data_IF_938238065930
#
_entry.id   IF_938238065930
#
_cell.length_a   1.000
_cell.length_b   1.000
_cell.length_c   1.000
_cell.angle_alpha   90.00
_cell.angle_beta   90.00
_cell.angle_gamma   90.00
#
_symmetry.space_group_name_H-M   'P 1'
#
loop_
_entity.id
_entity.type
_entity.pdbx_description
1 polymer ?
#
# COMPACT_ATOMS: atom_id res chain seq x y z
N UNK A 1 -23.88 1.62 -13.35
CA UNK A 1 -23.61 2.04 -14.58
C UNK A 1 -22.66 3.56 -15.09
N UNK A 2 -21.40 3.31 -14.83
CA UNK A 2 -20.30 4.68 -15.15
C UNK A 2 -20.10 4.69 -16.50
N UNK A 3 -20.62 5.81 -17.13
CA UNK A 3 -20.33 6.99 -18.32
C UNK A 3 -18.96 6.82 -18.41
N UNK A 4 -18.62 6.12 -19.44
CA UNK A 4 -17.16 6.63 -19.63
C UNK A 4 -17.40 8.13 -20.91
N UNK A 5 -17.08 9.45 -20.54
CA UNK A 5 -16.60 10.38 -21.26
C UNK A 5 -15.57 10.24 -21.98
N UNK A 6 -15.09 9.85 -23.40
CA UNK A 6 -14.33 9.93 -24.22
C UNK A 6 -14.19 11.57 -25.05
N UNK A 7 -13.17 12.33 -24.74
CA UNK A 7 -13.13 13.21 -25.57
C UNK A 7 -12.09 13.25 -26.35
N UNK A 8 -12.40 12.88 -27.54
CA UNK A 8 -11.81 12.46 -28.77
C UNK A 8 -10.86 14.25 -29.37
N UNK A 9 -9.55 14.00 -29.54
CA UNK A 9 -9.12 15.19 -30.21
C UNK A 9 -7.94 14.66 -31.28
N UNK A 10 -8.10 14.25 -32.54
CA UNK A 10 -7.58 14.14 -33.57
C UNK A 10 -5.85 15.23 -33.89
N UNK A 11 -4.80 14.42 -33.92
CA UNK A 11 -3.67 14.99 -33.87
C UNK A 11 -2.80 13.88 -34.17
N UNK A 12 -2.15 13.64 -35.18
CA UNK A 12 -1.40 12.49 -35.64
C UNK A 12 -0.02 12.52 -34.51
N UNK A 13 -0.09 11.45 -33.35
CA UNK A 13 1.30 11.10 -33.24
C UNK A 13 1.17 9.52 -32.56
N UNK A 14 2.65 9.25 -33.81
CA UNK A 14 2.23 7.51 -33.36
C UNK A 14 2.70 6.79 -32.08
N UNK A 15 2.49 7.52 -31.01
CA UNK A 15 2.51 7.13 -29.34
C UNK A 15 1.61 6.15 -29.01
N UNK A 16 1.74 4.81 -28.44
CA UNK A 16 1.05 3.94 -27.48
C UNK A 16 0.07 4.46 -26.78
N UNK A 17 -1.33 5.40 -27.52
CA UNK A 17 -2.43 5.81 -26.56
C UNK A 17 -3.04 4.82 -26.19
N UNK A 18 -3.64 4.69 -24.69
CA UNK A 18 -4.08 3.71 -23.82
C UNK A 18 -4.96 3.39 -24.98
N UNK A 19 -4.70 1.45 -24.56
CA UNK A 19 -5.90 0.90 -25.57
C UNK A 19 -7.25 0.78 -25.23
N UNK A 20 -8.32 0.51 -25.95
CA UNK A 20 -9.83 0.26 -25.66
C UNK A 20 -9.23 -0.83 -24.42
N UNK A 21 -10.46 -0.68 -23.36
CA UNK A 21 -10.63 -1.66 -22.31
C UNK A 21 -12.25 -1.41 -21.69
N UNK A 22 -12.60 -2.67 -20.66
CA UNK A 22 -13.33 -2.61 -19.64
C UNK A 22 -12.60 -3.15 -18.63
N UNK A 23 -13.23 -2.49 -17.49
CA UNK A 23 -13.11 -3.16 -16.13
C UNK A 23 -14.00 -3.16 -15.28
N UNK A 24 -14.65 -3.87 -14.46
CA UNK A 24 -15.62 -4.12 -13.46
C UNK A 24 -15.25 -2.99 -12.15
N UNK A 25 -14.78 -3.27 -11.71
CA UNK A 25 -14.21 -1.79 -10.63
C UNK A 25 -13.95 -0.75 -10.87
N UNK A 26 -13.24 -0.32 -9.86
CA UNK A 26 -12.90 1.44 -9.48
C UNK A 26 -11.25 1.66 -10.14
N UNK A 27 -11.59 2.60 -11.25
CA UNK A 27 -10.22 2.92 -11.60
C UNK A 27 -10.12 4.79 -11.98
N UNK A 28 -9.36 4.77 -12.58
CA UNK A 28 -8.39 5.90 -12.67
C UNK A 28 -7.52 5.98 -13.59
N UNK A 29 -7.63 7.20 -14.78
CA UNK A 29 -6.86 7.18 -15.67
C UNK A 29 -6.35 8.25 -15.85
N UNK A 30 -4.77 8.69 -15.83
CA UNK A 30 -3.66 10.00 -15.70
C UNK A 30 -2.96 9.78 -17.22
N UNK A 31 -3.13 11.06 -17.55
CA UNK A 31 -2.45 11.14 -18.70
C UNK A 31 -2.70 10.22 -20.38
N UNK A 32 -4.49 9.93 -20.18
CA UNK A 32 -4.78 8.78 -20.51
C UNK A 32 -4.63 8.95 -22.54
N UNK A 33 -4.36 10.33 -23.14
CA UNK A 33 -4.34 11.01 -23.99
C UNK A 33 -2.95 10.79 -24.49
N UNK A 34 -2.21 10.24 -24.08
CA UNK A 34 -0.48 10.76 -24.06
C UNK A 34 -0.19 9.48 -24.47
N UNK A 35 1.48 9.04 -24.80
CA UNK A 35 2.00 7.77 -24.40
C UNK A 35 2.47 7.78 -22.71
N UNK A 36 2.57 8.33 -22.11
CA UNK A 36 2.69 8.24 -20.39
C UNK A 36 1.75 8.02 -19.55
N UNK A 37 0.16 7.28 -20.42
CA UNK A 37 -0.67 6.60 -19.83
C UNK A 37 -0.28 6.20 -18.61
N UNK A 38 -1.04 6.25 -17.22
CA UNK A 38 -1.16 4.86 -16.45
C UNK A 38 -2.59 4.73 -16.34
N UNK A 39 -2.78 3.87 -15.75
CA UNK A 39 -4.22 3.02 -15.24
C UNK A 39 -3.85 2.62 -13.37
N UNK A 40 -4.82 3.23 -12.88
CA UNK A 40 -5.14 3.01 -11.46
C UNK A 40 -5.83 2.25 -11.05
N UNK A 41 -5.74 0.69 -10.55
CA UNK A 41 -7.11 -0.20 -10.21
C UNK A 41 -7.54 0.24 -8.67
N UNK A 42 -8.07 1.09 -7.99
CA UNK A 42 -8.74 1.28 -6.93
C UNK A 42 -9.49 0.20 -5.82
N UNK A 43 -10.42 -0.67 -6.83
CA UNK A 43 -11.09 -1.66 -6.32
C UNK A 43 -10.62 -2.78 -6.86
N UNK A 44 -10.71 -4.22 -6.52
CA UNK A 44 -10.94 -5.36 -7.42
C UNK A 44 -11.76 -5.74 -8.13
N UNK A 45 -11.42 -6.16 -9.59
CA UNK A 45 -12.60 -6.56 -10.35
C UNK A 45 -11.66 -7.20 -11.81
N UNK A 46 -12.60 -7.58 -12.94
CA UNK A 46 -11.35 -7.74 -13.94
C UNK A 46 -11.21 -6.89 -15.10
N UNK A 47 -10.12 -7.19 -15.84
CA UNK A 47 -10.08 -6.30 -16.94
C UNK A 47 -9.91 -6.99 -18.27
N UNK A 48 -10.61 -6.66 -19.43
CA UNK A 48 -10.19 -7.00 -20.74
C UNK A 48 -9.75 -5.85 -21.78
N UNK A 49 -8.74 -6.00 -22.30
CA UNK A 49 -8.47 -4.75 -23.40
C UNK A 49 -9.32 -5.61 -24.21
N UNK A 50 -9.84 -4.25 -25.23
CA UNK A 50 -10.50 -4.67 -26.65
C UNK A 50 -10.07 -4.35 -27.70
N UNK A 51 -8.80 -3.73 -27.74
CA UNK A 51 -7.57 -3.28 -28.35
C UNK A 51 -6.21 -3.59 -28.28
N UNK A 52 -5.46 -4.46 -29.13
CA UNK A 52 -3.96 -5.28 -28.88
C UNK A 52 -3.22 -3.95 -28.34
N UNK A 53 -2.81 -4.48 -27.17
CA UNK A 53 -2.45 -3.31 -26.14
C UNK A 53 -0.72 -3.90 -26.18
N UNK A 54 0.11 -2.42 -26.23
CA UNK A 54 1.74 -2.58 -25.93
C UNK A 54 1.50 -3.91 -24.68
N UNK A 55 3.09 -3.78 -24.75
CA UNK A 55 3.71 -5.20 -22.81
C UNK A 55 3.30 -3.56 -22.54
N UNK A 56 2.53 -4.00 -21.30
CA UNK A 56 2.90 -3.00 -19.84
C UNK A 56 3.70 -3.13 -18.67
N UNK A 57 4.30 -2.12 -17.99
CA UNK A 57 4.58 -2.22 -16.38
C UNK A 57 3.74 -2.24 -15.87
N UNK A 58 3.75 -2.92 -14.72
CA UNK A 58 2.84 -3.11 -13.28
C UNK A 58 3.51 -3.08 -12.06
N UNK A 59 2.86 -2.03 -11.63
CA UNK A 59 3.55 -2.05 -10.16
C UNK A 59 2.25 -2.47 -8.86
N UNK A 60 2.49 -3.44 -8.17
CA UNK A 60 1.23 -4.01 -7.34
C UNK A 60 1.29 -2.87 -6.15
N UNK A 61 0.53 -2.65 -4.88
CA UNK A 61 1.11 -2.70 -3.90
C UNK A 61 0.07 -3.06 -2.63
N UNK A 62 0.52 -4.30 -2.21
CA UNK A 62 -0.61 -4.85 -0.38
C UNK A 62 -0.98 -3.96 0.15
N UNK A 63 -2.50 -4.15 0.28
CA UNK A 63 -2.93 -3.66 1.96
C UNK A 63 -1.90 -3.75 3.06
N UNK A 64 -1.95 -2.24 3.71
CA UNK A 64 -1.45 -2.17 5.29
C UNK A 64 -1.69 -2.61 5.78
N UNK A 65 -1.06 -3.27 7.07
CA UNK A 65 -1.62 -3.61 8.09
C UNK A 65 -2.34 -2.35 9.26
N UNK A 66 -3.29 -3.11 10.08
CA UNK A 66 -4.07 -2.19 11.28
C UNK A 66 -2.91 -2.12 11.88
N UNK A 67 -2.79 -0.44 12.77
CA UNK A 67 -2.55 -0.46 14.11
C UNK A 67 -2.78 -1.01 15.37
N UNK A 68 -2.06 -1.46 16.58
CA UNK A 68 -2.82 -1.83 17.61
C UNK A 68 -2.34 -1.55 19.09
N UNK A 69 -3.35 -1.63 20.19
CA UNK A 69 -3.30 -1.30 21.35
C UNK A 69 -3.05 -2.63 22.00
N UNK A 70 -1.84 -2.73 23.10
CA UNK A 70 -1.33 -4.31 23.84
C UNK A 70 -2.37 -3.62 25.00
N UNK A 71 -2.73 -4.82 25.11
CA UNK A 71 -3.13 -4.87 26.74
C UNK A 71 -1.69 -4.38 27.61
N UNK A 72 -1.80 -4.10 28.81
CA UNK A 72 -0.76 -3.95 29.89
C UNK A 72 -1.69 -4.13 30.71
N UNK A 73 -1.62 -4.56 31.96
CA UNK A 73 -2.58 -4.38 32.97
C UNK A 73 -2.22 -2.89 34.13
N UNK A 74 -1.32 -2.29 33.62
CA UNK A 74 -1.12 -1.43 34.46
C UNK A 74 -0.88 0.56 33.51
N UNK A 75 -0.47 1.51 33.96
CA UNK A 75 -0.41 2.85 33.21
C UNK A 75 0.23 2.83 32.24
N UNK A 76 0.75 2.11 31.45
CA UNK A 76 1.53 2.06 29.99
C UNK A 76 0.63 1.67 28.91
N UNK A 77 0.04 2.44 28.35
CA UNK A 77 -0.42 2.38 26.84
C UNK A 77 0.88 2.26 25.93
N UNK A 78 0.91 1.20 25.61
CA UNK A 78 2.01 0.93 24.78
C UNK A 78 1.10 0.74 23.00
N UNK A 79 1.02 1.21 21.29
CA UNK A 79 0.08 1.15 20.55
C UNK A 79 1.47 0.74 19.49
N UNK A 80 2.22 -0.17 19.12
CA UNK A 80 2.94 -0.04 17.50
C UNK A 80 1.67 0.15 16.43
N UNK A 81 2.59 0.69 15.62
CA UNK A 81 2.25 0.88 13.97
C UNK A 81 2.25 -0.37 13.58
N UNK A 82 0.95 -0.42 12.25
CA UNK A 82 1.33 -1.73 11.31
C UNK A 82 2.12 -1.02 10.33
N UNK A 83 2.89 -2.24 9.92
CA UNK A 83 3.86 -1.99 8.59
C UNK A 83 2.64 -1.61 7.50
N UNK A 84 3.38 -0.87 6.36
CA UNK A 84 2.93 -0.86 5.14
C UNK A 84 2.64 -2.15 4.07
N UNK A 85 1.93 -2.10 3.61
CA UNK A 85 2.15 -3.28 2.66
C UNK A 85 3.81 -3.30 1.23
N UNK A 86 3.59 -4.54 1.11
CA UNK A 86 4.93 -4.86 0.33
C UNK A 86 4.52 -4.23 -1.24
N UNK A 87 5.76 -3.75 -2.08
CA UNK A 87 5.56 -3.29 -2.92
C UNK A 87 6.24 -4.20 -3.93
N UNK A 88 5.77 -4.44 -5.37
CA UNK A 88 6.14 -5.61 -6.28
C UNK A 88 5.77 -4.87 -8.05
N UNK A 89 7.42 -4.32 -8.56
CA UNK A 89 7.10 -3.83 -9.99
C UNK A 89 7.62 -5.14 -10.65
N UNK A 90 6.71 -5.24 -12.00
CA UNK A 90 7.27 -6.36 -13.31
C UNK A 90 6.79 -5.46 -14.49
N UNK A 91 8.52 -5.41 -14.82
CA UNK A 91 8.03 -4.74 -16.40
C UNK A 91 8.63 -5.45 -17.52
N UNK A 92 7.53 -5.29 -18.90
CA UNK A 92 7.21 -5.67 -19.88
C UNK A 92 6.63 -7.37 -19.86
N UNK A 93 5.00 -6.41 -19.64
CA UNK A 93 4.32 -7.93 -19.28
C UNK A 93 3.50 -7.97 -20.24
N UNK A 94 3.68 -9.28 -20.82
CA UNK A 94 3.02 -9.29 -22.35
C UNK A 94 1.41 -9.41 -21.94
N UNK A 95 0.32 -8.47 -22.43
CA UNK A 95 -0.96 -8.82 -22.18
C UNK A 95 -1.85 -9.41 -23.64
N UNK A 96 -2.54 -9.60 -23.46
CA UNK A 96 -3.46 -10.37 -25.21
C UNK A 96 -4.99 -9.29 -25.23
N UNK A 97 -5.64 -8.97 -26.37
CA UNK A 97 -7.23 -8.76 -26.45
C UNK A 97 -8.17 -9.66 -26.59
N UNK A 98 -8.97 -9.26 -25.78
CA UNK A 98 -10.09 -9.90 -25.54
C UNK A 98 -9.29 -10.98 -24.13
N UNK A 99 -8.37 -11.36 -23.94
CA UNK A 99 -8.04 -12.04 -22.78
C UNK A 99 -8.65 -11.33 -21.50
N UNK A 100 -9.33 -11.33 -20.50
CA UNK A 100 -9.62 -11.65 -18.86
C UNK A 100 -8.29 -11.69 -17.79
N UNK A 101 -8.21 -10.60 -17.47
CA UNK A 101 -7.21 -10.53 -16.18
C UNK A 101 -7.64 -10.01 -14.76
N UNK A 102 -7.87 -11.05 -14.39
CA UNK A 102 -7.97 -10.56 -12.57
C UNK A 102 -7.50 -9.85 -12.04
N UNK A 103 -7.83 -9.09 -11.04
CA UNK A 103 -7.13 -7.94 -10.15
C UNK A 103 -7.73 -7.96 -9.18
N UNK A 104 -6.90 -8.49 -8.30
CA UNK A 104 -7.35 -8.07 -6.72
C UNK A 104 -6.28 -7.13 -6.27
N UNK A 105 -7.45 -6.37 -5.56
CA UNK A 105 -6.63 -5.44 -4.04
C UNK A 105 -6.79 -5.94 -3.09
N UNK A 106 -5.46 -5.74 -2.06
CA UNK A 106 -5.63 -6.21 -1.19
C UNK A 106 -6.05 -5.43 -0.01
N UNK A 107 -7.16 -5.88 0.79
CA UNK A 107 -7.90 -4.73 1.97
C UNK A 107 -6.93 -4.51 2.52
N UNK A 108 -6.88 -3.38 3.73
CA UNK A 108 -6.47 -3.45 4.60
C UNK A 108 -6.59 -3.76 6.11
N UNK A 109 -5.54 -4.20 6.86
CA UNK A 109 -5.50 -5.00 8.18
C UNK A 109 -6.36 -3.62 9.14
N UNK A 110 -7.46 -4.67 9.90
CA UNK A 110 -8.74 -3.78 10.62
C UNK A 110 -7.03 -3.08 12.04
N UNK A 111 -7.54 -2.28 12.60
CA UNK A 111 -7.16 -1.71 14.14
C UNK A 111 -7.50 -2.70 14.70
N UNK A 112 -6.42 -3.07 15.87
CA UNK A 112 -7.06 -3.85 16.82
C UNK A 112 -6.78 -3.19 18.34
N UNK A 113 -8.10 -2.46 18.74
CA UNK A 113 -8.05 -2.35 20.04
C UNK A 113 -8.21 -3.11 21.28
N UNK A 114 -7.38 -4.26 20.97
CA UNK A 114 -7.35 -5.56 22.10
C UNK A 114 -6.70 -6.81 21.52
N UNK A 115 -5.32 -6.50 21.22
CA UNK A 115 -4.11 -7.55 21.20
C UNK A 115 -3.68 -8.37 22.74
N UNK A 116 -4.04 -9.40 22.50
CA UNK A 116 -3.65 -10.56 23.58
C UNK A 116 -2.03 -10.57 23.49
N UNK A 117 -1.44 -10.26 24.49
CA UNK A 117 -0.25 -10.72 24.53
C UNK A 117 0.44 -11.93 24.41
N UNK A 118 1.65 -11.81 23.17
CA UNK A 118 1.64 -13.13 22.22
C UNK A 118 0.85 -13.46 21.47
N UNK A 119 0.53 -12.34 20.76
CA UNK A 119 -0.65 -12.71 19.36
C UNK A 119 0.04 -11.45 18.02
N UNK A 120 -0.20 -11.04 17.15
CA UNK A 120 -0.97 -10.46 15.84
C UNK A 120 -2.09 -9.99 15.95
N UNK A 121 -1.73 -8.07 15.68
CA UNK A 121 -2.89 -7.85 15.22
C UNK A 121 -3.32 -8.53 13.75
N UNK A 122 -4.00 -7.33 13.22
CA UNK A 122 -4.39 -7.36 11.55
C UNK A 122 -3.61 -7.02 10.39
N UNK A 123 -3.11 -8.31 9.95
CA UNK A 123 -2.46 -7.88 8.58
C UNK A 123 -3.22 -7.84 7.42
N UNK A 124 -2.83 -6.70 6.35
CA UNK A 124 -3.09 -5.98 5.35
C UNK A 124 -2.99 -7.50 4.53
N UNK A 125 -4.07 -7.45 3.22
CA UNK A 125 -4.36 -8.69 2.38
C UNK A 125 -3.06 -8.38 0.93
N UNK A 126 -3.25 -9.50 0.24
CA UNK A 126 -2.18 -9.21 -0.64
C UNK A 126 -3.27 -9.13 -2.18
N UNK A 127 -2.61 -7.84 -3.02
CA UNK A 127 -2.86 -7.35 -4.07
C UNK A 127 -2.37 -7.97 -4.89
N UNK A 128 -3.05 -8.88 -6.24
CA UNK A 128 -2.30 -9.64 -7.10
C UNK A 128 -3.22 -8.78 -8.68
N UNK A 129 -1.94 -9.00 -9.91
CA UNK A 129 -2.63 -8.57 -10.86
C UNK A 129 -1.83 -9.14 -12.04
N UNK A 130 -1.66 -9.90 -13.30
CA UNK A 130 -1.29 -9.89 -14.01
C UNK A 130 -0.21 -11.15 -13.38
N UNK A 131 -0.36 -11.82 -13.06
CA UNK A 131 0.74 -12.96 -12.16
C UNK A 131 1.33 -12.03 -11.62
N UNK A 132 1.78 -11.14 -11.05
CA UNK A 132 2.47 -10.26 -10.27
C UNK A 132 1.61 -10.32 -8.78
N UNK A 133 2.49 -10.71 -7.51
CA UNK A 133 1.63 -10.39 -6.29
C UNK A 133 2.21 -9.35 -5.25
N UNK A 134 1.47 -8.70 -4.28
CA UNK A 134 2.69 -7.80 -4.02
C UNK A 134 1.73 -8.26 -2.15
N UNK A 135 2.50 -8.49 -0.89
CA UNK A 135 2.22 -9.45 -0.14
C UNK A 135 1.35 -7.87 0.40
N UNK A 136 0.40 -8.72 1.09
CA UNK A 136 0.19 -7.08 2.56
C UNK A 136 0.98 -7.13 3.93
N UNK A 137 0.72 -5.69 4.24
CA UNK A 137 1.79 -5.41 5.96
C UNK A 137 1.90 -6.17 6.73
N UNK A 138 2.62 -6.58 7.37
CA UNK A 138 2.27 -7.24 8.49
C UNK A 138 2.14 -6.38 9.55
N UNK A 139 1.31 -6.74 10.98
CA UNK A 139 0.57 -6.62 11.85
C UNK A 139 1.64 -6.59 13.13
N UNK A 140 1.80 -5.10 13.58
CA UNK A 140 2.60 -5.59 15.17
C UNK A 140 2.42 -6.75 15.86
N UNK A 141 3.45 -7.10 16.67
CA UNK A 141 3.43 -8.28 17.47
C UNK A 141 3.57 -7.66 18.93
N UNK A 142 2.28 -8.54 19.49
CA UNK A 142 1.67 -7.50 21.29
C UNK A 142 3.13 -8.64 22.03
N UNK A 143 3.21 -7.81 23.06
CA UNK A 143 4.07 -7.89 23.97
C UNK A 143 4.34 -7.55 25.25
N UNK A 144 4.58 -8.30 26.36
CA UNK A 144 4.75 -7.14 27.72
C UNK A 144 6.02 -6.07 27.56
N UNK A 145 5.36 -4.33 27.31
CA UNK A 145 6.68 -3.83 27.34
C UNK A 145 6.65 -3.20 25.79
N UNK A 146 8.19 -2.93 25.30
CA UNK A 146 8.15 -2.31 23.84
C UNK A 146 7.93 -3.23 22.96
N UNK A 147 6.75 -3.11 22.03
CA UNK A 147 5.78 -3.86 21.39
C UNK A 147 6.31 -3.33 19.94
N UNK A 148 7.36 -4.61 18.97
CA UNK A 148 7.81 -3.72 17.95
C UNK A 148 6.68 -3.45 16.86
N UNK A 149 6.77 -2.47 15.82
CA UNK A 149 6.27 -2.07 14.95
C UNK A 149 5.73 -3.43 13.91
N UNK A 150 5.21 -3.42 13.02
CA UNK A 150 4.41 -4.29 12.04
C UNK A 150 5.81 -4.42 10.89
N UNK A 151 5.96 -5.39 10.66
CA UNK A 151 6.90 -5.21 9.25
C UNK A 151 6.05 -5.21 7.73
N UNK A 152 6.99 -4.54 6.40
CA UNK A 152 5.90 -4.45 5.37
C UNK A 152 7.04 -3.72 4.10
N UNK A 153 6.30 -3.34 3.30
CA UNK A 153 7.00 -2.23 2.60
C UNK A 153 7.86 -1.14 3.27
N UNK A 154 7.00 -0.32 4.35
CA UNK A 154 7.92 0.69 5.05
C UNK A 154 7.53 0.19 6.40
N UNK A 155 8.36 -0.33 7.27
CA UNK A 155 8.33 -0.69 8.68
C UNK A 155 7.01 -0.15 9.70
N UNK A 156 6.65 -0.08 10.68
CA UNK A 156 5.58 0.63 11.47
C UNK A 156 6.95 1.10 12.61
N UNK A 157 6.37 2.08 13.18
CA UNK A 157 6.47 2.83 14.34
C UNK A 157 6.60 1.44 15.84
N UNK A 158 7.36 1.38 16.90
CA UNK A 158 7.45 0.72 17.83
C UNK A 158 6.53 0.98 18.51
N UNK A 159 6.14 0.43 19.80
CA UNK A 159 5.23 1.12 21.01
C UNK A 159 6.26 1.94 21.36
N UNK A 160 6.70 3.31 21.57
CA UNK A 160 7.69 4.11 22.13
C UNK A 160 6.94 5.46 21.87
N UNK A 161 7.76 6.71 23.06
CA UNK A 161 7.17 7.60 22.68
C UNK A 161 7.92 8.20 21.19
N UNK A 162 6.97 9.04 20.42
CA UNK A 162 6.91 9.64 19.00
C UNK A 162 7.48 8.93 17.81
N UNK A 163 7.35 7.12 18.38
CA UNK A 163 8.13 6.16 17.08
C UNK A 163 6.71 6.88 15.80
N UNK A 164 7.96 7.11 14.60
CA UNK A 164 7.30 7.15 13.48
C UNK A 164 7.61 6.28 12.77
N UNK A 165 6.10 6.05 11.82
CA UNK A 165 6.46 4.58 10.42
C UNK A 165 7.50 5.37 9.39
N UNK A 166 8.16 4.04 9.23
CA UNK A 166 9.38 4.06 7.98
C UNK A 166 8.60 4.79 6.58
N UNK A 167 9.68 5.26 5.73
CA UNK A 167 9.23 5.30 4.57
C UNK A 167 9.97 4.86 3.36
N UNK A 168 9.77 4.90 2.29
CA UNK A 168 10.53 4.49 0.69
C UNK A 168 11.26 2.97 1.22
N UNK A 169 10.95 1.99 1.97
CA UNK A 169 11.11 0.72 1.85
C UNK A 169 11.96 0.96 3.11
N UNK A 170 11.98 1.65 4.16
CA UNK A 170 13.04 1.74 5.60
C UNK A 170 11.79 1.58 6.64
N UNK A 171 13.21 1.33 7.85
CA UNK A 171 12.35 0.88 9.07
C UNK A 171 11.38 1.77 9.46
N UNK A 172 10.54 1.59 10.35
CA UNK A 172 10.12 2.31 11.63
C UNK A 172 11.02 2.85 12.53
N UNK A 173 10.73 3.62 13.26
CA UNK A 173 11.35 4.61 14.55
C UNK A 173 11.00 3.98 15.71
N UNK A 174 12.14 4.12 16.92
CA UNK A 174 11.29 4.33 18.18
C UNK A 174 12.96 4.06 19.04
N UNK A 175 12.94 3.91 20.08
CA UNK A 175 13.79 3.55 20.92
C UNK A 175 14.48 2.74 21.43
N UNK A 176 13.95 1.42 21.19
CA UNK A 176 13.84 -0.15 20.74
C UNK A 176 14.64 -0.74 20.18
N UNK A 177 15.11 -2.23 20.14
CA UNK A 177 15.57 -2.67 18.98
C UNK A 177 14.02 -3.22 18.19
N UNK A 178 13.51 -2.88 18.29
CA UNK A 178 11.75 -3.32 17.89
C UNK A 178 11.32 -2.74 17.05
N UNK A 179 11.83 -1.68 16.55
CA UNK A 179 11.27 -1.24 15.01
C UNK A 179 10.75 -2.20 14.27
N UNK A 180 9.37 -2.02 13.27
CA UNK A 180 9.11 -2.44 12.01
C UNK A 180 9.80 -2.47 11.40
N UNK A 181 10.58 -3.27 10.23
CA UNK A 181 11.72 -3.67 9.53
C UNK A 181 10.56 -3.43 7.71
N UNK A 182 11.18 -2.09 7.63
CA UNK A 182 11.01 -1.93 5.63
C UNK A 182 11.22 -3.50 5.04
N UNK A 183 11.05 -3.29 3.49
CA UNK A 183 11.36 -4.21 2.91
C UNK A 183 12.44 -4.18 1.81
N UNK A 184 13.56 -2.85 2.16
CA UNK A 184 14.82 -2.46 2.14
C UNK A 184 15.06 -2.25 0.98
N UNK A 185 14.17 -2.11 0.04
CA UNK A 185 13.76 -1.29 -1.59
C UNK A 185 13.12 -0.31 -1.58
N UNK A 186 13.09 0.42 -2.44
CA UNK A 186 11.97 1.80 -2.48
C UNK A 186 10.49 1.11 -2.93
N UNK A 187 10.05 1.71 -2.24
CA UNK A 187 8.48 1.98 -2.33
C UNK A 187 7.47 2.48 -3.59
N UNK A 188 8.24 3.55 -4.28
CA UNK A 188 8.28 4.76 -4.97
C UNK A 188 7.26 3.50 -6.47
N UNK A 189 6.29 4.14 -7.06
CA UNK A 189 5.72 3.55 -8.12
C UNK A 189 6.84 3.13 -9.67
N UNK A 190 6.62 2.32 -9.55
CA UNK A 190 7.71 1.58 -10.48
C UNK A 190 9.29 1.23 -10.16
N UNK A 191 9.65 1.61 -9.34
CA UNK A 191 11.20 1.67 -8.70
C UNK A 191 11.47 3.21 -9.04
N UNK A 192 11.14 4.05 -9.80
CA UNK A 192 11.43 5.45 -10.10
C UNK A 192 12.07 5.97 -9.22
N UNK A 193 12.64 7.16 -8.93
CA UNK A 193 13.61 8.13 -7.98
C UNK A 193 12.32 9.16 -7.69
N UNK A 194 11.78 9.71 -8.95
CA UNK A 194 11.32 10.49 -8.93
C UNK A 194 9.47 10.09 -8.62
N UNK A 195 9.04 9.06 -8.57
CA UNK A 195 7.70 7.65 -8.20
C UNK A 195 7.19 7.97 -7.10
N UNK A 196 6.06 8.26 -7.16
CA UNK A 196 4.95 8.27 -6.27
C UNK A 196 5.35 7.92 -4.71
N UNK A 197 5.41 8.06 -3.74
CA UNK A 197 5.62 7.19 -2.56
C UNK A 197 4.58 5.97 -2.24
N UNK A 198 4.90 5.03 -1.70
CA UNK A 198 3.27 3.31 -1.22
C UNK A 198 4.11 3.04 0.07
N UNK A 199 3.28 2.30 0.55
CA UNK A 199 3.45 1.56 1.35
C UNK A 199 3.80 2.19 2.79
N UNK A 200 3.84 3.54 2.98
CA UNK A 200 3.93 4.38 4.46
C UNK A 200 3.99 3.26 5.62
N UNK A 201 4.81 3.04 6.71
CA UNK A 201 4.36 2.30 8.08
C UNK A 201 3.38 3.36 8.65
N UNK A 202 2.92 2.81 9.85
CA UNK A 202 2.03 3.49 10.69
C UNK A 202 2.91 3.84 11.67
N UNK A 203 2.42 4.69 12.62
CA UNK A 203 3.49 5.37 13.73
C UNK A 203 2.68 4.74 15.04
N UNK A 204 3.88 4.71 15.98
CA UNK A 204 3.40 3.83 17.27
C UNK A 204 2.94 5.08 18.05
N UNK A 205 2.45 4.49 19.28
CA UNK A 205 2.00 5.33 20.14
C UNK A 205 2.50 5.41 22.05
N UNK A 206 2.83 5.39 22.59
CA UNK A 206 2.87 5.36 23.83
C UNK A 206 2.95 6.40 25.21
N UNK A 207 2.87 6.48 26.29
CA UNK A 207 2.68 7.45 27.01
C UNK A 207 2.25 8.74 27.13
N UNK A 208 1.15 8.51 26.00
CA UNK A 208 0.44 10.21 26.16
C UNK A 208 0.84 10.63 24.29
N UNK A 209 2.21 10.34 23.84
CA UNK A 209 2.50 10.71 22.95
C UNK A 209 2.22 9.57 21.86
N UNK A 210 2.35 10.27 20.78
CA UNK A 210 1.96 9.55 19.32
C UNK A 210 3.06 9.74 18.17
N UNK A 211 3.56 9.15 17.44
CA UNK A 211 4.17 9.73 16.21
C UNK A 211 3.65 9.97 15.09
N UNK A 212 4.49 9.83 13.79
CA UNK A 212 3.87 10.57 12.73
C UNK A 212 3.61 9.26 11.92
N UNK A 213 3.15 8.96 11.15
CA UNK A 213 2.58 7.85 9.71
C UNK A 213 3.99 8.35 8.71
N UNK A 214 4.89 7.20 8.00
CA UNK A 214 5.26 7.62 7.13
C UNK A 214 4.73 7.77 6.15
N UNK A 215 5.90 8.55 5.03
CA UNK A 215 5.37 9.05 3.54
C UNK A 215 5.29 7.61 2.89
N UNK A 216 4.40 8.09 1.80
CA UNK A 216 3.52 6.86 1.14
C UNK A 216 2.38 6.53 1.89
N UNK A 217 1.51 6.93 2.35
CA UNK A 217 0.13 6.90 3.44
C UNK A 217 0.33 6.03 4.60
N UNK A 218 1.09 6.52 5.20
CA UNK A 218 1.20 5.82 6.87
C UNK A 218 0.19 6.60 7.64
N UNK A 219 -0.64 6.06 8.30
CA UNK A 219 -1.64 6.72 9.48
C UNK A 219 -0.42 7.10 10.58
N UNK A 220 -0.78 8.19 11.06
CA UNK A 220 0.03 8.74 12.46
C UNK A 220 -0.82 8.14 13.43
N UNK A 221 -0.56 8.23 14.51
CA UNK A 221 -1.16 7.59 15.90
C UNK A 221 -2.39 7.83 15.78
N UNK A 222 -3.03 6.86 15.80
CA UNK A 222 -4.28 7.01 16.15
C UNK A 222 -5.45 7.05 14.34
N UNK A 223 -4.52 6.82 13.67
CA UNK A 223 -5.38 7.14 12.70
C UNK A 223 -5.27 6.16 10.93
N UNK A 224 -6.16 6.26 10.68
CA UNK A 224 -6.15 4.94 9.24
C UNK A 224 -4.88 5.09 8.64
N UNK A 225 -4.22 4.77 8.04
CA UNK A 225 -3.56 4.74 6.49
C UNK A 225 -4.06 4.78 5.21
N UNK A 226 -3.74 5.49 4.22
CA UNK A 226 -4.27 6.49 3.29
C UNK A 226 -5.19 4.99 2.59
N UNK A 227 -6.45 5.13 1.83
CA UNK A 227 -6.84 3.87 0.85
C UNK A 227 -5.78 3.91 -0.46
N UNK A 228 -5.86 2.99 -0.80
CA UNK A 228 -5.46 2.82 -2.13
C UNK A 228 -3.50 3.25 -1.63
N UNK A 229 -3.13 3.06 -0.90
CA UNK A 229 -1.55 3.40 -0.88
C UNK A 229 -1.13 2.26 -0.60
N UNK A 230 -1.61 1.57 -0.02
CA UNK A 230 -0.88 0.61 0.95
C UNK A 230 -0.38 0.83 2.19
N UNK A 231 -0.52 2.03 2.82
CA UNK A 231 -0.25 2.65 4.58
C UNK A 231 -0.66 1.91 4.91
N UNK A 232 0.13 1.42 6.42
CA UNK A 232 0.02 0.76 7.94
C UNK A 232 -0.53 1.97 8.41
N UNK A 233 -1.78 1.36 8.97
CA UNK A 233 -2.77 2.30 10.66
C UNK A 233 -1.75 2.55 11.88
N UNK A 234 -1.84 3.52 12.09
CA UNK A 234 -1.29 4.17 13.37
C UNK A 234 -1.67 3.21 14.66
N UNK A 235 -0.99 3.07 15.59
CA UNK A 235 -0.75 2.63 16.68
C UNK A 235 -1.75 3.56 17.39
N UNK A 236 -2.11 3.07 19.00
CA UNK A 236 -3.25 4.27 19.52
C UNK A 236 -4.60 3.20 20.39
N UNK A 237 -4.64 3.94 21.29
CA UNK A 237 -6.12 3.51 22.49
C UNK A 237 -7.09 3.04 21.50
N UNK A 238 -7.54 3.95 20.74
CA UNK A 238 -8.05 3.52 19.42
C UNK A 238 -7.10 3.72 17.74
N UNK A 239 -6.77 2.57 17.42
CA UNK A 239 -6.12 2.48 16.28
C UNK A 239 -6.63 2.23 15.22
N UNK A 240 -5.73 3.04 14.33
CA UNK A 240 -6.13 2.94 13.20
C UNK A 240 -6.02 1.58 11.99
N UNK A 241 -7.04 1.56 11.44
CA UNK A 241 -6.65 0.80 10.33
C UNK A 241 -5.73 1.02 9.26
N UNK A 242 -5.41 0.06 8.59
CA UNK A 242 -4.68 -0.03 7.45
C UNK A 242 -4.96 0.22 6.00
N UNK A 243 -4.30 1.28 5.23
CA UNK A 243 -5.24 1.33 3.72
C UNK A 243 -5.02 0.25 2.71
N UNK A 244 -6.23 0.05 2.24
CA UNK A 244 -6.03 -0.78 0.92
C UNK A 244 -5.20 -0.40 -0.02
N UNK A 245 -4.45 -2.04 -0.88
CA UNK A 245 -3.96 -1.84 -1.81
C UNK A 245 -3.72 -1.46 -2.77
N UNK A 246 -3.11 -0.87 -3.82
CA UNK A 246 -3.64 -0.50 -5.63
C UNK A 246 -2.68 -1.23 -6.29
N UNK A 247 -2.84 -1.22 -7.43
CA UNK A 247 -2.62 -1.84 -9.14
C UNK A 247 -2.41 -0.45 -9.74
N UNK A 248 -1.40 -0.44 -10.14
CA UNK A 248 -0.88 0.95 -11.66
C UNK A 248 -0.02 0.16 -12.92
N UNK A 249 -0.73 0.53 -13.95
CA UNK A 249 -0.64 -0.13 -14.70
C UNK A 249 -0.23 0.62 -15.87
N UNK A 250 0.91 0.99 -16.86
CA UNK A 250 1.32 1.65 -17.91
C UNK A 250 1.69 0.81 -19.28
N UNK A 251 2.58 2.08 -20.04
CA UNK A 251 2.85 1.32 -21.22
C UNK A 251 3.81 1.07 -21.00
N UNK A 252 5.13 -0.14 -21.68
CA UNK A 252 6.14 -0.27 -21.07
C UNK A 252 7.00 0.57 -21.80
N UNK A 253 8.40 1.13 -21.34
CA UNK A 253 9.26 1.69 -22.11
C UNK A 253 10.57 1.51 -21.99
N UNK A 254 11.43 1.33 -23.09
CA UNK A 254 12.47 0.67 -23.12
C UNK A 254 13.55 1.95 -22.63
N UNK A 255 14.38 1.55 -21.27
CA UNK A 255 14.86 2.48 -20.99
C UNK A 255 16.44 2.16 -21.26
#
# INVERSE_FOLDING_TARGET
MGACFLYGKTGGNTGYKLPKFTYTGDYRIVDGDTENWTVRFLTSGTLAFQSTPPAIDVFCVGGGAGGQRNEDSGYDTRCPGGGGGYTTTQKNVSVEKNQSYDITIGAGGAGNSYVPLGSYGNDGGTTTAFGVSASGGKAAYSTNGAAPGGNGGSGGGCADENSNGGSDGGNGTGSSASQGRGQGTTTRAFGESDGELFAGGGAGYAYSTGGTGGAGGGGDAGKHGTMNTGGGGGGSPAPGNGGSGIVIIRAFKEV
#
